data_IF_431238985668
#
_entry.id   IF_431238985668
#
_cell.length_a   1.000
_cell.length_b   1.000
_cell.length_c   1.000
_cell.angle_alpha   90.00
_cell.angle_beta   90.00
_cell.angle_gamma   90.00
#
_symmetry.space_group_name_H-M   'P 1'
#
loop_
_entity.id
_entity.type
_entity.pdbx_description
1 polymer ?
#
# COMPACT_ATOMS: atom_id res chain seq x y z
N UNK A 1 -25.54 19.76 -5.32
CA UNK A 1 -25.54 18.63 -4.44
C UNK A 1 -24.56 17.78 -4.61
N UNK A 2 -23.52 17.76 -6.40
CA UNK A 2 -22.67 17.55 -6.82
C UNK A 2 -21.64 17.09 -5.89
N UNK A 3 -20.98 17.87 -5.22
CA UNK A 3 -19.96 17.80 -3.91
C UNK A 3 -19.79 16.97 -2.62
N UNK A 4 -21.07 17.16 -1.98
CA UNK A 4 -21.21 15.69 -1.12
C UNK A 4 -21.37 14.18 -1.42
N UNK A 5 -22.22 14.30 -2.79
CA UNK A 5 -21.88 12.83 -3.41
C UNK A 5 -20.20 12.28 -3.89
N UNK A 6 -19.47 13.56 -4.23
CA UNK A 6 -18.06 12.71 -4.65
C UNK A 6 -17.14 12.87 -3.14
N UNK A 7 -17.76 13.65 -2.08
CA UNK A 7 -16.52 13.44 -1.03
C UNK A 7 -17.58 12.04 -0.21
N UNK A 8 -18.53 12.12 -0.11
CA UNK A 8 -19.22 10.25 0.03
C UNK A 8 -18.60 9.17 -0.40
N UNK A 9 -18.51 9.68 -2.02
CA UNK A 9 -17.67 8.17 -2.78
C UNK A 9 -16.71 8.23 -2.83
N UNK A 10 -15.58 9.41 -1.93
CA UNK A 10 -14.20 9.24 -1.75
C UNK A 10 -13.98 8.32 -0.53
N UNK A 11 -14.73 8.90 0.36
CA UNK A 11 -14.22 8.11 1.76
C UNK A 11 -15.07 6.92 1.58
N UNK A 12 -16.28 6.60 1.20
CA UNK A 12 -16.99 5.23 1.03
C UNK A 12 -15.29 4.10 0.75
N UNK A 13 -14.73 4.55 -0.63
CA UNK A 13 -13.95 3.72 -1.11
C UNK A 13 -12.78 4.14 -0.32
N UNK A 14 -12.21 4.74 0.63
CA UNK A 14 -10.89 4.73 1.56
C UNK A 14 -11.34 3.56 2.54
N UNK A 15 -12.70 4.01 3.10
CA UNK A 15 -12.99 3.12 4.81
C UNK A 15 -13.43 1.77 3.67
N UNK A 16 -13.79 1.38 2.67
CA UNK A 16 -13.22 -0.06 2.37
C UNK A 16 -12.01 -0.61 1.89
N UNK A 17 -11.31 0.23 1.21
CA UNK A 17 -9.76 0.15 1.64
C UNK A 17 -9.10 -0.37 2.58
N UNK A 18 -9.42 0.58 3.29
CA UNK A 18 -8.94 0.45 5.01
C UNK A 18 -9.39 -1.30 5.51
N UNK A 19 -10.70 -1.13 5.44
CA UNK A 19 -11.22 -2.35 6.23
C UNK A 19 -10.47 -3.45 5.63
N UNK A 20 -10.49 -4.11 4.30
CA UNK A 20 -9.96 -4.81 3.33
C UNK A 20 -8.21 -4.83 3.58
N UNK A 21 -7.58 -4.10 3.73
CA UNK A 21 -6.05 -3.64 4.14
C UNK A 21 -5.88 -4.30 5.64
N UNK A 22 -6.62 -3.94 6.11
CA UNK A 22 -6.60 -3.96 7.97
C UNK A 22 -7.17 -5.50 8.44
N UNK A 23 -7.87 -5.98 7.51
CA UNK A 23 -8.20 -7.29 7.72
C UNK A 23 -6.95 -8.14 7.47
N UNK A 24 -6.54 -7.75 6.28
CA UNK A 24 -4.88 -8.81 6.01
C UNK A 24 -3.78 -7.98 7.17
N UNK A 25 -3.86 -7.37 7.62
CA UNK A 25 -3.09 -7.47 9.01
C UNK A 25 -3.52 -7.68 10.08
N UNK A 26 -4.42 -7.43 10.67
CA UNK A 26 -5.26 -8.37 11.31
C UNK A 26 -5.23 -9.87 11.11
N UNK A 27 -5.54 -10.70 10.76
CA UNK A 27 -4.90 -11.98 10.24
C UNK A 27 -3.99 -12.39 10.81
N UNK A 28 -2.48 -11.48 9.93
CA UNK A 28 -1.04 -11.64 10.00
C UNK A 28 -0.78 -11.98 11.03
N UNK A 29 -0.83 -10.77 12.41
CA UNK A 29 -1.40 -10.50 14.00
C UNK A 29 -1.41 -11.81 14.39
N UNK A 30 -2.57 -12.37 13.80
CA UNK A 30 -3.21 -13.43 14.95
C UNK A 30 -2.60 -14.72 14.68
N UNK A 31 -2.24 -14.70 13.35
CA UNK A 31 -1.34 -16.27 13.15
C UNK A 31 -0.38 -15.92 13.43
N UNK A 32 0.90 -15.10 13.59
CA UNK A 32 2.17 -14.42 14.18
C UNK A 32 1.40 -14.52 15.79
N UNK A 33 0.74 -13.96 16.76
CA UNK A 33 0.26 -14.47 18.01
C UNK A 33 -0.25 -16.05 18.13
N UNK A 34 -0.43 -16.95 17.45
CA UNK A 34 -0.56 -18.25 17.42
C UNK A 34 0.54 -18.96 17.29
N UNK A 35 1.72 -18.45 16.82
CA UNK A 35 2.99 -19.61 16.69
C UNK A 35 3.66 -18.92 17.68
N UNK A 36 3.61 -17.74 18.20
CA UNK A 36 4.33 -17.15 19.33
C UNK A 36 3.70 -17.08 20.66
N UNK A 37 3.77 -18.80 21.39
CA UNK A 37 3.45 -19.14 22.60
C UNK A 37 3.77 -18.24 23.80
N UNK A 38 3.52 -17.34 24.19
CA UNK A 38 3.62 -16.96 25.63
C UNK A 38 2.20 -15.34 25.38
N UNK A 39 1.87 -15.26 27.35
CA UNK A 39 1.32 -14.45 27.54
C UNK A 39 1.24 -12.78 27.13
N UNK A 40 2.40 -12.17 26.51
CA UNK A 40 3.09 -11.20 26.66
C UNK A 40 2.78 -10.33 25.29
N UNK A 41 2.98 -10.94 24.08
CA UNK A 41 3.57 -10.46 22.73
C UNK A 41 2.14 -9.74 22.25
N UNK A 42 0.89 -10.21 22.91
CA UNK A 42 -0.35 -9.12 22.56
C UNK A 42 -0.44 -7.73 23.35
N UNK A 43 0.14 -7.86 24.49
CA UNK A 43 0.23 -6.66 24.79
C UNK A 43 1.18 -5.39 24.18
N UNK A 44 2.27 -6.15 23.85
CA UNK A 44 3.34 -5.41 22.85
C UNK A 44 3.18 -4.79 21.43
N UNK A 45 1.75 -5.90 20.72
CA UNK A 45 1.58 -5.39 19.73
C UNK A 45 0.32 -4.25 19.70
N UNK A 46 -0.64 -4.68 20.56
CA UNK A 46 -1.28 -3.51 21.17
C UNK A 46 -1.07 -2.44 21.12
N UNK A 47 0.13 -2.41 22.27
CA UNK A 47 0.71 -1.15 22.72
C UNK A 47 1.85 -0.45 21.36
N UNK A 48 2.08 -0.84 20.65
CA UNK A 48 3.06 -0.89 19.28
C UNK A 48 1.64 0.12 18.26
N UNK A 49 0.73 -0.81 18.28
CA UNK A 49 -0.48 -0.44 17.67
C UNK A 49 -0.80 1.56 17.95
N UNK A 50 -1.16 1.30 19.39
CA UNK A 50 -1.80 2.62 20.05
C UNK A 50 -0.99 3.68 19.51
N UNK A 51 0.39 3.37 20.04
CA UNK A 51 1.60 4.12 19.75
C UNK A 51 1.96 5.11 18.57
N UNK A 52 1.28 3.88 17.48
CA UNK A 52 1.80 3.86 16.14
C UNK A 52 0.12 5.15 15.60
N UNK A 53 -0.74 4.72 15.51
CA UNK A 53 -1.91 5.32 15.29
C UNK A 53 -1.67 7.27 15.48
N UNK A 54 -1.29 7.84 16.60
CA UNK A 54 -0.93 9.31 16.75
C UNK A 54 0.70 9.54 16.43
N UNK A 55 1.14 8.57 15.58
CA UNK A 55 2.65 9.15 15.51
C UNK A 55 1.83 9.01 14.12
N UNK A 56 1.40 8.25 12.74
CA UNK A 56 1.03 8.44 11.84
C UNK A 56 0.37 9.56 11.78
N UNK A 57 -0.76 9.79 12.19
CA UNK A 57 -1.93 10.66 12.32
C UNK A 57 -0.85 12.46 12.03
N UNK A 58 -0.09 12.20 13.25
CA UNK A 58 0.74 13.79 13.45
C UNK A 58 1.64 13.59 12.23
N UNK A 59 2.60 12.51 11.42
CA UNK A 59 3.38 12.52 10.58
C UNK A 59 2.69 12.64 9.02
N UNK A 60 1.36 12.27 9.00
CA UNK A 60 1.01 12.52 8.09
C UNK A 60 0.64 13.95 7.56
N UNK A 61 0.28 14.73 8.44
CA UNK A 61 0.35 15.98 7.92
C UNK A 61 1.37 16.24 6.81
N UNK A 62 2.41 16.13 7.90
CA UNK A 62 4.05 16.22 7.24
C UNK A 62 4.67 15.68 5.62
N UNK A 63 3.81 14.58 5.52
CA UNK A 63 3.91 14.04 4.56
C UNK A 63 2.95 14.15 3.52
N UNK A 64 2.04 15.05 3.83
CA UNK A 64 0.91 15.36 2.45
C UNK A 64 1.51 16.76 1.97
N UNK A 65 1.98 17.55 3.13
CA UNK A 65 2.93 18.78 2.68
C UNK A 65 3.96 18.30 1.88
N UNK A 66 4.48 17.46 2.07
CA UNK A 66 5.75 17.03 1.15
C UNK A 66 5.59 16.52 -0.44
N UNK A 67 4.45 15.63 -0.22
CA UNK A 67 3.72 15.38 -1.93
C UNK A 67 3.31 16.40 -2.36
N UNK A 68 2.91 17.58 -1.66
CA UNK A 68 1.90 18.89 -2.22
C UNK A 68 3.24 19.60 -2.87
N UNK A 69 4.29 19.62 -2.15
CA UNK A 69 5.32 20.36 -2.45
C UNK A 69 6.28 19.47 -3.72
N UNK A 70 6.51 18.13 -3.55
CA UNK A 70 7.13 17.29 -4.97
C UNK A 70 6.53 16.34 -5.16
N UNK A 71 5.35 16.60 -6.09
CA UNK A 71 4.65 15.67 -6.53
C UNK A 71 5.26 14.06 -7.25
N UNK A 72 6.54 14.53 -7.43
CA UNK A 72 7.61 13.39 -7.69
C UNK A 72 7.21 12.19 -6.44
N UNK A 73 7.35 12.37 -5.09
CA UNK A 73 6.93 11.12 -4.71
C UNK A 73 6.21 10.26 -4.23
N UNK A 74 4.73 10.99 -5.46
CA UNK A 74 3.60 9.85 -4.99
C UNK A 74 4.14 8.79 -6.19
N UNK A 75 5.00 9.11 -7.02
CA UNK A 75 5.45 8.15 -8.62
C UNK A 75 6.43 7.23 -7.64
N UNK A 76 7.18 7.81 -7.45
CA UNK A 76 8.55 6.93 -5.76
C UNK A 76 7.53 6.37 -4.74
N UNK A 77 6.87 6.74 -4.16
CA UNK A 77 6.06 6.01 -3.21
C UNK A 77 5.04 4.67 -3.55
N UNK A 78 4.83 5.02 -5.15
CA UNK A 78 3.91 3.97 -5.37
C UNK A 78 4.77 2.97 -6.61
N UNK A 79 6.15 3.35 -6.64
CA UNK A 79 7.46 2.16 -7.64
C UNK A 79 7.67 1.30 -6.22
N UNK A 80 8.04 2.19 -4.64
CA UNK A 80 8.12 1.30 -3.71
C UNK A 80 7.43 0.60 -3.35
N UNK A 81 5.91 0.51 -3.01
CA UNK A 81 5.04 -0.43 -2.86
C UNK A 81 5.22 -1.32 -3.82
N UNK A 82 4.88 -1.13 -5.18
CA UNK A 82 5.32 -1.81 -6.19
C UNK A 82 6.40 -3.32 -5.81
N UNK A 83 7.62 -2.68 -5.51
CA UNK A 83 8.68 -3.44 -5.33
C UNK A 83 8.47 -4.32 -4.21
N UNK A 84 7.92 -3.74 -3.26
CA UNK A 84 7.48 -4.29 -1.72
C UNK A 84 6.60 -5.64 -2.35
N UNK A 85 5.00 -5.79 -3.06
CA UNK A 85 4.56 -6.44 -3.74
C UNK A 85 5.40 -7.15 -4.26
N UNK A 86 6.13 -6.91 -5.01
CA UNK A 86 6.91 -7.80 -6.22
C UNK A 86 7.75 -8.85 -5.27
N UNK A 87 8.32 -8.63 -4.19
CA UNK A 87 8.93 -9.48 -3.18
C UNK A 87 7.93 -10.42 -2.27
N UNK A 88 7.01 -9.86 -1.88
CA UNK A 88 5.52 -10.44 -0.96
C UNK A 88 5.16 -11.62 -2.52
N UNK A 89 5.10 -11.48 -3.72
CA UNK A 89 4.68 -12.40 -4.58
C UNK A 89 5.43 -13.69 -4.30
N UNK A 90 7.20 -13.31 -4.59
CA UNK A 90 7.86 -14.50 -4.25
C UNK A 90 7.47 -15.37 -2.91
N UNK A 91 7.54 -14.52 -2.15
CA UNK A 91 7.65 -15.32 -0.10
C UNK A 91 6.14 -16.01 -0.37
N UNK A 92 5.25 -15.89 -1.05
CA UNK A 92 3.87 -16.20 -1.18
C UNK A 92 3.44 -17.57 -0.82
N UNK A 93 3.29 -18.46 -0.10
CA UNK A 93 3.38 -19.90 0.18
C UNK A 93 2.59 -20.15 -1.26
N UNK A 94 1.57 -20.01 -1.68
CA UNK A 94 1.45 -20.68 -2.78
C UNK A 94 2.38 -20.45 -4.14
N UNK A 95 2.76 -19.26 -4.24
CA UNK A 95 3.85 -19.07 -5.46
C UNK A 95 5.04 -19.39 -5.01
N UNK A 96 5.64 -19.39 -4.14
CA UNK A 96 6.94 -19.75 -3.51
C UNK A 96 7.30 -21.27 -4.41
N UNK A 97 6.64 -22.32 -4.44
CA UNK A 97 7.63 -23.77 -5.00
C UNK A 97 7.73 -23.75 -6.64
N UNK A 98 6.78 -22.71 -7.08
CA UNK A 98 6.97 -22.28 -8.30
C UNK A 98 7.83 -21.29 -8.97
N UNK A 99 8.39 -20.23 -7.84
CA UNK A 99 8.83 -19.32 -8.53
C UNK A 99 10.58 -19.73 -7.70
N UNK A 100 11.30 -19.42 -8.76
CA UNK A 100 13.14 -19.06 -8.73
C UNK A 100 13.22 -18.14 -6.95
N UNK A 101 14.14 -19.00 -5.79
CA UNK A 101 13.95 -18.23 -4.81
C UNK A 101 16.00 -17.96 -4.65
N UNK A 102 16.52 -18.65 -5.85
CA UNK A 102 18.25 -18.36 -5.72
C UNK A 102 18.47 -16.79 -6.41
N UNK A 103 19.64 -16.68 -5.71
CA UNK A 103 20.54 -15.72 -6.63
C UNK A 103 19.45 -14.32 -6.53
N UNK A 104 19.53 -13.95 -7.89
CA UNK A 104 19.14 -12.28 -8.08
C UNK A 104 17.67 -11.94 -7.86
N UNK A 105 16.51 -13.38 -8.04
CA UNK A 105 15.59 -13.43 -8.50
C UNK A 105 14.29 -12.47 -7.67
N UNK A 106 15.01 -12.34 -6.31
CA UNK A 106 14.01 -11.45 -5.50
C UNK A 106 14.18 -10.41 -5.73
N UNK A 107 15.76 -9.68 -6.08
CA UNK A 107 15.39 -8.48 -7.03
C UNK A 107 14.38 -8.04 -8.02
N UNK A 108 14.55 -8.98 -8.92
CA UNK A 108 14.18 -9.08 -9.99
C UNK A 108 12.48 -8.66 -10.29
N UNK A 109 12.06 -9.91 -8.93
CA UNK A 109 10.00 -9.35 -9.10
C UNK A 109 10.11 -8.27 -7.93
N UNK A 110 11.08 -7.48 -7.38
CA UNK A 110 10.69 -6.22 -6.66
C UNK A 110 11.05 -4.94 -7.53
N UNK A 111 11.82 -5.38 -8.63
CA UNK A 111 12.24 -4.08 -10.06
C UNK A 111 11.18 -4.77 -11.05
N UNK A 112 10.31 -5.43 -11.12
CA UNK A 112 9.10 -5.86 -12.26
C UNK A 112 8.01 -5.37 -11.57
N UNK A 113 7.87 -5.53 -10.48
CA UNK A 113 6.71 -4.78 -9.20
C UNK A 113 6.54 -3.17 -9.64
N UNK A 114 7.81 -2.76 -9.36
CA UNK A 114 8.44 -1.52 -9.25
C UNK A 114 8.28 -0.51 -10.62
N UNK A 115 8.58 -1.60 -11.76
CA UNK A 115 8.50 -0.83 -13.07
C UNK A 115 7.35 -1.46 -13.41
N UNK A 116 6.38 -2.23 -13.16
CA UNK A 116 4.85 -2.08 -13.18
C UNK A 116 4.00 -1.00 -13.33
N UNK A 117 4.38 -0.83 -11.34
CA UNK A 117 3.45 0.72 -11.28
C UNK A 117 3.65 1.54 -11.82
N UNK A 118 4.76 1.91 -12.43
CA UNK A 118 5.36 3.14 -12.96
C UNK A 118 4.69 3.09 -14.49
N UNK A 119 4.62 2.13 -15.38
CA UNK A 119 4.34 1.86 -16.86
C UNK A 119 2.29 2.13 -16.38
N UNK A 120 2.17 1.09 -15.64
CA UNK A 120 0.48 1.15 -15.32
C UNK A 120 0.16 2.66 -15.28
N UNK A 121 0.98 3.43 -14.11
CA UNK A 121 0.63 4.77 -13.73
C UNK A 121 1.12 5.66 -14.46
N UNK A 122 1.65 5.60 -15.86
CA UNK A 122 1.67 6.49 -16.84
C UNK A 122 0.60 6.30 -17.91
N UNK A 123 0.57 4.72 -18.01
CA UNK A 123 -0.42 4.50 -18.71
C UNK A 123 -1.88 5.30 -18.66
N UNK A 124 -2.77 5.19 -17.48
CA UNK A 124 -3.72 5.80 -16.88
C UNK A 124 -3.53 7.07 -16.61
N UNK A 125 -2.62 7.70 -16.23
CA UNK A 125 -2.50 9.41 -16.68
C UNK A 125 -2.34 9.66 -18.23
N UNK A 126 -1.69 8.91 -19.09
CA UNK A 126 -2.42 9.28 -20.62
C UNK A 126 -3.89 8.86 -21.30
N UNK A 127 -4.29 8.08 -20.67
CA UNK A 127 -5.24 7.51 -20.74
C UNK A 127 -6.62 8.49 -20.00
N UNK A 128 -6.40 9.34 -18.77
CA UNK A 128 -7.33 10.20 -18.64
C UNK A 128 -7.37 11.63 -19.06
N UNK A 129 -5.73 11.92 -19.14
CA UNK A 129 -5.51 13.41 -20.20
C UNK A 129 -6.17 13.22 -21.65
N UNK A 130 -6.81 11.86 -22.11
CA UNK A 130 -7.45 12.43 -23.29
C UNK A 130 -8.54 12.52 -23.37
N UNK A 131 -9.30 12.13 -22.26
CA UNK A 131 -10.88 12.37 -21.73
C UNK A 131 -11.16 13.46 -21.81
N UNK A 132 -10.44 14.47 -21.29
CA UNK A 132 -11.44 15.50 -21.00
C UNK A 132 -11.40 16.45 -22.31
N UNK A 133 -13.13 16.47 -22.41
CA UNK A 133 -13.81 17.25 -23.97
C UNK A 133 -13.25 18.90 -23.40
N UNK A 134 -12.41 19.40 -24.72
CA UNK A 134 -12.38 20.79 -24.38
C UNK A 134 -13.52 21.44 -24.09
N UNK A 135 -14.28 21.80 -23.19
CA UNK A 135 -15.41 23.03 -23.21
C UNK A 135 -14.85 24.15 -23.44
N UNK A 136 -15.25 24.88 -24.87
CA UNK A 136 -15.24 26.33 -24.89
C UNK A 136 -16.91 26.51 -24.55
#
# INVERSE_FOLDING_TARGET
VQAADRLWSAVKTIVVADVVMSLDNVIGIAAAAQQAGEKHEVILVVFGLLLSVPIIVLGSQLVLKLMERFPVIITLGGMLLGWIAGGMLQTDAALAPWLPQDGAWPYVFGVAGAVLVLLLGRGVQKWRSKSRPIRS
#
